data_IF_787264627130
#
_entry.id   IF_787264627130
#
_cell.length_a   1.000
_cell.length_b   1.000
_cell.length_c   1.000
_cell.angle_alpha   90.00
_cell.angle_beta   90.00
_cell.angle_gamma   90.00
#
_symmetry.space_group_name_H-M   'P 1'
#
loop_
_entity.id
_entity.type
_entity.pdbx_description
1 polymer ?
#
# COMPACT_ATOMS: atom_id res chain seq x y z
N UNK A 1 10.74 -16.80 -12.00
CA UNK A 1 10.46 -16.49 -11.04
C UNK A 1 10.65 -15.20 -10.98
N UNK A 2 9.41 -14.23 -10.46
CA UNK A 2 9.46 -12.70 -10.45
C UNK A 2 8.96 -12.47 -9.18
N UNK A 3 9.68 -11.05 -8.96
CA UNK A 3 9.84 -10.27 -7.79
C UNK A 3 8.25 -9.63 -7.72
N UNK A 4 8.05 -9.86 -6.43
CA UNK A 4 6.49 -8.64 -5.77
C UNK A 4 6.82 -7.61 -4.80
N UNK A 5 5.72 -7.09 -4.43
CA UNK A 5 5.39 -6.26 -3.48
C UNK A 5 4.26 -6.47 -2.86
N UNK A 6 4.17 -7.19 -1.43
CA UNK A 6 2.91 -7.08 -1.04
C UNK A 6 2.71 -6.19 0.53
N UNK A 7 1.69 -5.70 0.08
CA UNK A 7 1.26 -4.44 1.28
C UNK A 7 0.05 -4.67 2.24
N UNK A 8 0.35 -4.99 3.74
CA UNK A 8 -0.97 -5.48 4.43
C UNK A 8 -1.79 -3.91 4.70
N UNK A 9 -2.62 -4.24 5.01
CA UNK A 9 -3.65 -3.49 5.82
C UNK A 9 -4.21 -3.82 7.03
N UNK A 10 -4.34 -2.96 7.65
CA UNK A 10 -5.22 -3.53 9.09
C UNK A 10 -4.34 -3.81 10.52
N UNK A 11 -3.22 -3.63 10.07
CA UNK A 11 -2.34 -3.88 11.61
C UNK A 11 -2.00 -2.46 12.12
N UNK A 12 -2.04 -3.05 13.95
CA UNK A 12 -2.03 -2.12 14.59
C UNK A 12 -2.87 -2.38 15.89
N UNK A 13 -2.83 -1.63 17.17
CA UNK A 13 -3.53 -2.15 17.63
C UNK A 13 -3.80 -3.77 18.98
N UNK A 14 -5.15 -4.03 18.60
CA UNK A 14 -5.50 -5.74 18.91
C UNK A 14 -4.77 -6.58 17.43
N UNK A 15 -4.57 -5.99 16.40
CA UNK A 15 -4.26 -6.84 15.36
C UNK A 15 -2.54 -6.45 14.90
N UNK A 16 -2.07 -7.57 15.73
CA UNK A 16 -0.58 -7.54 16.01
C UNK A 16 -0.24 -8.54 14.71
N UNK A 17 0.79 -8.08 14.37
CA UNK A 17 1.50 -8.98 13.39
C UNK A 17 2.79 -8.92 13.51
N UNK A 18 3.45 -10.28 14.31
CA UNK A 18 5.25 -10.04 13.80
C UNK A 18 5.37 -10.04 12.37
N UNK A 19 6.53 -9.22 12.05
CA UNK A 19 7.14 -9.27 10.79
C UNK A 19 7.74 -10.83 10.64
N UNK A 20 8.32 -10.82 11.58
CA UNK A 20 8.85 -12.33 11.42
C UNK A 20 7.68 -14.10 11.25
N UNK A 21 6.47 -13.32 11.84
CA UNK A 21 5.31 -14.13 11.53
C UNK A 21 5.02 -14.06 10.10
N UNK A 22 5.04 -13.17 9.94
CA UNK A 22 4.24 -13.15 7.95
C UNK A 22 5.21 -13.54 7.48
N UNK A 23 6.56 -13.26 7.99
CA UNK A 23 8.09 -14.35 6.50
C UNK A 23 7.47 -15.54 6.43
N UNK A 24 7.28 -15.78 7.65
CA UNK A 24 7.16 -17.81 7.90
C UNK A 24 5.63 -18.19 7.33
N UNK A 25 4.74 -17.52 7.31
CA UNK A 25 3.25 -17.59 6.69
C UNK A 25 3.86 -17.81 5.14
N UNK A 26 4.34 -16.46 4.86
CA UNK A 26 4.83 -16.57 3.50
C UNK A 26 5.65 -17.44 2.99
N UNK A 27 6.63 -17.88 3.48
CA UNK A 27 7.37 -19.25 3.07
C UNK A 27 6.72 -20.23 3.03
N UNK A 28 5.93 -20.48 3.90
CA UNK A 28 4.97 -21.41 4.09
C UNK A 28 4.21 -22.36 3.03
N UNK A 29 3.45 -20.86 2.53
CA UNK A 29 2.64 -20.66 1.05
C UNK A 29 3.94 -21.23 -0.04
N UNK A 30 5.01 -20.97 0.10
CA UNK A 30 6.10 -21.33 -1.10
C UNK A 30 6.77 -19.90 -1.84
N UNK A 31 6.29 -18.96 -1.21
CA UNK A 31 6.74 -17.82 -1.48
C UNK A 31 8.22 -17.33 -1.03
N UNK A 32 9.13 -17.43 -2.03
CA UNK A 32 10.59 -17.66 -1.67
C UNK A 32 11.29 -15.97 -1.58
N UNK A 33 12.82 -16.00 -0.90
CA UNK A 33 13.52 -14.77 -0.92
C UNK A 33 12.67 -13.41 -0.14
N UNK A 34 11.87 -14.07 0.76
CA UNK A 34 10.97 -12.89 1.88
C UNK A 34 12.14 -12.33 2.81
N UNK A 35 11.68 -10.64 2.54
CA UNK A 35 11.95 -9.52 2.67
C UNK A 35 10.91 -8.30 3.54
N UNK A 36 10.86 -8.91 5.18
CA UNK A 36 9.64 -7.57 5.43
C UNK A 36 10.62 -6.19 5.53
N UNK A 37 9.76 -4.79 5.68
CA UNK A 37 10.23 -4.15 6.06
C UNK A 37 8.80 -3.42 6.98
N UNK A 38 9.41 -2.96 8.30
CA UNK A 38 8.61 -1.96 9.62
C UNK A 38 7.05 -2.60 9.48
N UNK A 39 6.60 -2.78 10.92
CA UNK A 39 5.58 -3.19 11.39
C UNK A 39 3.96 -2.75 11.07
N UNK A 40 4.40 -2.17 9.69
CA UNK A 40 2.99 -1.55 8.27
C UNK A 40 2.72 -2.36 7.95
N UNK A 41 3.47 -3.92 7.93
CA UNK A 41 3.10 -4.41 6.98
C UNK A 41 3.60 -4.56 5.49
N UNK A 42 4.82 -4.63 5.17
CA UNK A 42 5.00 -4.25 3.84
C UNK A 42 6.59 -5.64 3.38
N UNK A 43 6.17 -6.21 2.55
CA UNK A 43 7.45 -7.46 2.50
C UNK A 43 7.31 -7.80 0.56
N UNK A 44 8.85 -8.23 0.20
CA UNK A 44 9.20 -8.65 -0.79
C UNK A 44 9.61 -9.45 -0.76
N UNK A 45 8.93 -10.48 -1.75
CA UNK A 45 8.76 -11.81 -2.48
C UNK A 45 9.09 -12.41 -3.62
N UNK A 46 9.46 -13.70 -3.84
CA UNK A 46 9.81 -13.84 -5.15
C UNK A 46 8.40 -15.48 -5.28
N UNK A 47 7.92 -15.01 -6.64
CA UNK A 47 6.66 -16.48 -6.76
C UNK A 47 7.19 -16.69 -8.09
N UNK A 48 7.08 -17.36 -8.81
CA UNK A 48 6.47 -18.59 -10.08
C UNK A 48 4.76 -17.98 -10.25
N UNK A 49 4.40 -17.73 -9.52
CA UNK A 49 2.92 -17.77 -9.65
C UNK A 49 2.63 -16.29 -9.70
N UNK A 50 1.79 -16.22 -11.78
CA UNK A 50 1.60 -14.99 -12.02
C UNK A 50 0.10 -13.78 -11.31
N UNK A 51 -0.50 -15.20 -10.67
CA UNK A 51 -1.64 -14.43 -9.80
C UNK A 51 -1.69 -14.06 -8.82
N UNK A 52 -1.59 -12.33 -8.68
CA UNK A 52 -1.19 -11.58 -7.72
C UNK A 52 -2.64 -12.17 -6.62
N UNK A 53 -3.59 -11.54 -7.01
CA UNK A 53 -5.04 -11.89 -6.15
C UNK A 53 -5.59 -13.29 -5.30
N UNK A 54 -4.98 -14.34 -6.04
CA UNK A 54 -4.59 -15.56 -5.29
C UNK A 54 -3.65 -15.59 -4.21
N UNK A 55 -2.58 -15.23 -4.53
CA UNK A 55 -1.79 -14.77 -3.16
C UNK A 55 -1.40 -14.11 -2.46
N UNK A 56 -2.53 -12.97 -2.63
CA UNK A 56 -3.43 -11.96 -1.50
C UNK A 56 -4.08 -12.58 -0.76
N UNK A 57 -4.96 -13.33 -1.15
CA UNK A 57 -6.07 -14.06 -0.39
C UNK A 57 -5.31 -15.21 0.20
N UNK A 58 -4.47 -15.79 0.01
CA UNK A 58 -3.96 -17.09 0.89
C UNK A 58 -3.01 -16.31 1.31
N UNK A 59 -2.31 -15.20 1.78
CA UNK A 59 -1.66 -14.43 2.79
C UNK A 59 -2.72 -13.81 3.51
N UNK A 60 -4.12 -13.52 3.34
CA UNK A 60 -4.65 -12.88 4.27
C UNK A 60 -5.22 -14.10 4.94
N UNK A 61 -5.67 -15.02 4.70
CA UNK A 61 -6.03 -16.80 4.71
C UNK A 61 -5.38 -16.86 5.50
N UNK A 62 -4.34 -16.94 5.72
CA UNK A 62 -3.17 -17.71 6.40
C UNK A 62 -2.36 -16.91 7.80
N UNK A 63 -3.01 -15.36 7.49
CA UNK A 63 -3.17 -14.86 8.61
C UNK A 63 -4.02 -15.17 9.47
N UNK A 64 -5.52 -14.99 8.66
CA UNK A 64 -6.57 -15.32 9.90
C UNK A 64 -6.43 -16.60 10.50
N UNK A 65 -5.84 -17.83 10.01
CA UNK A 65 -6.23 -19.05 10.99
C UNK A 65 -5.06 -19.05 11.82
N UNK A 66 -3.67 -18.40 12.18
CA UNK A 66 -3.19 -18.19 12.85
C UNK A 66 -3.09 -16.73 13.98
N UNK A 67 -3.37 -16.06 13.49
CA UNK A 67 -3.66 -14.64 14.11
C UNK A 67 -5.28 -14.20 14.10
N UNK A 68 -6.06 -15.05 13.89
CA UNK A 68 -7.29 -14.61 14.39
C UNK A 68 -7.96 -13.14 13.41
N UNK A 69 -7.31 -12.58 12.39
CA UNK A 69 -7.48 -11.63 11.51
C UNK A 69 -7.02 -12.07 10.04
N UNK A 70 -8.05 -11.19 9.13
CA UNK A 70 -8.07 -10.84 7.64
C UNK A 70 -7.67 -9.59 7.48
N UNK A 71 -6.44 -9.59 7.34
CA UNK A 71 -6.02 -8.00 6.58
C UNK A 71 -6.21 -8.60 5.42
N UNK A 72 -6.16 -6.94 4.49
CA UNK A 72 -6.12 -6.54 2.88
C UNK A 72 -4.82 -6.74 2.56
N UNK A 73 -4.47 -7.45 1.54
CA UNK A 73 -3.58 -7.09 0.98
C UNK A 73 -3.24 -7.24 -0.20
N UNK A 74 -2.37 -6.22 -0.50
CA UNK A 74 -2.95 -5.76 -1.88
C UNK A 74 -1.21 -5.77 -2.75
N UNK A 75 -0.80 -6.60 -3.58
CA UNK A 75 0.33 -6.83 -4.01
C UNK A 75 0.43 -6.12 -5.62
N UNK A 76 1.84 -5.86 -5.11
CA UNK A 76 2.42 -4.88 -6.84
C UNK A 76 3.70 -5.69 -7.29
N UNK A 77 3.93 -5.21 -8.55
CA UNK A 77 5.16 -5.62 -9.32
C UNK A 77 6.31 -4.75 -9.75
N UNK A 78 7.23 -5.00 -9.48
CA UNK A 78 8.31 -3.75 -9.57
C UNK A 78 8.32 -2.82 -10.04
N UNK A 79 7.57 -2.97 -11.55
CA UNK A 79 7.47 -1.78 -12.55
C UNK A 79 6.15 -1.09 -12.06
N UNK A 80 5.55 -1.54 -11.29
CA UNK A 80 4.38 -0.90 -10.32
C UNK A 80 4.51 0.16 -10.22
N UNK A 81 5.28 -0.18 -9.33
CA UNK A 81 5.76 0.35 -8.10
C UNK A 81 7.00 1.57 -8.71
N UNK A 82 7.50 1.51 -9.37
CA UNK A 82 8.54 2.04 -10.47
C UNK A 82 7.63 3.42 -11.16
N UNK A 83 6.59 2.82 -11.42
CA UNK A 83 5.82 3.88 -12.45
C UNK A 83 4.74 4.77 -11.01
N UNK A 84 4.88 3.89 -10.47
CA UNK A 84 3.97 5.16 -9.00
C UNK A 84 4.70 6.47 -8.69
N UNK A 85 6.26 5.46 -8.52
CA UNK A 85 7.27 6.60 -7.83
C UNK A 85 8.00 7.71 -8.90
N UNK A 86 7.82 7.27 -10.32
CA UNK A 86 7.88 8.21 -11.45
C UNK A 86 6.74 8.84 -11.91
N UNK A 87 5.70 8.96 -11.14
CA UNK A 87 4.42 9.60 -11.77
C UNK A 87 4.23 10.50 -11.12
N UNK A 88 5.06 10.81 -10.12
CA UNK A 88 4.33 11.15 -8.37
C UNK A 88 4.44 12.81 -9.12
N UNK A 89 3.09 13.42 -8.88
CA UNK A 89 2.94 14.71 -9.02
C UNK A 89 2.90 15.90 -8.32
N UNK A 90 3.90 16.05 -7.20
CA UNK A 90 4.37 16.75 -6.34
C UNK A 90 6.14 16.53 -6.14
N UNK A 91 6.64 16.81 -6.55
CA UNK A 91 7.71 16.33 -6.80
C UNK A 91 8.96 17.02 -5.36
N UNK A 92 8.32 18.48 -4.78
CA UNK A 92 8.51 19.54 -3.96
C UNK A 92 8.27 18.47 -2.69
N UNK A 93 6.71 17.76 -2.61
CA UNK A 93 6.74 17.34 -1.54
C UNK A 93 8.21 16.16 -1.04
N UNK A 94 8.67 15.69 -1.94
CA UNK A 94 9.71 14.73 -1.59
C UNK A 94 10.61 14.78 -0.35
N UNK A 95 10.81 16.29 -0.57
CA UNK A 95 11.47 16.82 1.31
C UNK A 95 10.90 16.79 2.26
N UNK A 96 9.98 16.69 2.13
CA UNK A 96 9.05 16.31 3.31
C UNK A 96 8.11 14.62 2.87
N UNK A 97 8.79 13.34 3.42
CA UNK A 97 8.43 12.56 3.01
C UNK A 97 7.86 12.07 3.69
N UNK A 98 7.26 12.24 5.01
CA UNK A 98 5.80 12.13 5.92
C UNK A 98 4.39 12.78 5.43
N UNK A 99 4.78 13.68 4.27
CA UNK A 99 3.67 14.06 4.15
C UNK A 99 3.01 14.02 2.92
N UNK A 100 3.78 12.85 2.25
CA UNK A 100 3.38 12.56 0.87
C UNK A 100 3.00 10.98 1.10
N UNK A 101 1.66 10.94 0.67
CA UNK A 101 0.99 9.37 1.01
C UNK A 101 0.87 8.93 -0.22
N UNK A 102 0.48 7.96 -0.86
CA UNK A 102 0.66 7.06 -2.27
C UNK A 102 -0.25 5.84 -1.49
N UNK A 103 -1.71 5.74 -1.98
CA UNK A 103 -2.39 5.15 -1.71
C UNK A 103 -2.88 3.74 -3.25
N UNK A 104 -2.16 2.88 -2.71
CA UNK A 104 -2.39 1.76 -3.88
C UNK A 104 -3.59 1.09 -3.90
N UNK A 105 -3.72 0.99 -4.85
CA UNK A 105 -5.51 0.76 -4.97
C UNK A 105 -5.56 -0.45 -5.67
N UNK A 106 -6.44 -1.62 -5.46
CA UNK A 106 -6.74 -3.00 -5.63
C UNK A 106 -6.99 -2.99 -7.46
N UNK A 107 -7.91 -2.39 -7.86
CA UNK A 107 -8.22 -2.02 -9.44
C UNK A 107 -8.20 -0.38 -9.46
N UNK A 108 -8.36 -0.42 -10.92
CA UNK A 108 -8.63 1.35 -11.25
C UNK A 108 -10.34 1.77 -11.07
N UNK A 109 -10.45 2.67 -10.14
CA UNK A 109 -11.89 2.92 -10.08
C UNK A 109 -12.45 3.23 -11.30
N UNK A 110 -13.55 3.08 -11.07
CA UNK A 110 -14.35 2.69 -12.41
C UNK A 110 -15.07 4.63 -12.57
N UNK A 111 -15.87 4.49 -11.24
CA UNK A 111 -16.91 5.50 -10.62
C UNK A 111 -15.74 6.35 -9.45
N UNK A 112 -15.08 7.09 -9.66
CA UNK A 112 -14.54 7.75 -8.90
C UNK A 112 -15.00 9.09 -8.41
N UNK A 113 -15.44 9.34 -6.86
CA UNK A 113 -16.25 10.57 -6.53
C UNK A 113 -15.21 11.48 -6.23
N UNK A 114 -14.17 12.21 -7.20
CA UNK A 114 -13.58 13.30 -6.99
C UNK A 114 -14.13 14.44 -6.23
N UNK A 115 -15.10 14.60 -6.62
CA UNK A 115 -15.94 16.06 -6.10
C UNK A 115 -16.04 15.89 -4.64
N UNK A 116 -16.42 14.83 -4.11
CA UNK A 116 -16.61 14.76 -3.05
C UNK A 116 -15.27 14.65 -2.29
N UNK A 117 -14.19 14.13 -2.73
CA UNK A 117 -12.77 14.49 -2.16
C UNK A 117 -12.75 15.81 -2.13
N UNK A 118 -12.53 17.09 -3.45
CA UNK A 118 -12.61 17.93 -3.14
C UNK A 118 -13.29 19.10 -2.25
N UNK A 119 -14.21 18.61 -2.07
CA UNK A 119 -15.19 19.24 -0.80
C UNK A 119 -14.26 18.99 0.50
N UNK A 120 -13.83 17.59 1.01
CA UNK A 120 -13.49 17.00 1.93
C UNK A 120 -11.86 17.79 2.10
N UNK A 121 -11.51 18.52 1.30
CA UNK A 121 -9.98 19.11 0.95
C UNK A 121 -9.79 20.33 1.80
N UNK A 122 -8.63 19.70 2.62
CA UNK A 122 -8.35 20.71 4.08
C UNK A 122 -7.45 21.91 3.07
N UNK A 123 -7.20 23.34 3.75
CA UNK A 123 -6.47 24.15 3.39
C UNK A 123 -4.72 23.41 2.96
N UNK A 124 -3.80 23.67 1.52
CA UNK A 124 -2.65 22.82 1.57
C UNK A 124 -2.92 21.53 1.47
N UNK A 125 -3.90 20.99 1.50
CA UNK A 125 -3.86 19.65 0.93
C UNK A 125 -4.29 19.83 -0.38
N UNK A 126 -3.61 18.48 -1.24
CA UNK A 126 -3.53 18.17 -3.07
C UNK A 126 -3.53 16.73 -3.05
N UNK A 127 -4.68 16.25 -4.05
CA UNK A 127 -4.35 15.09 -4.37
C UNK A 127 -4.84 15.10 -6.08
N UNK A 128 -3.83 13.51 -6.70
CA UNK A 128 -4.25 13.21 -7.81
C UNK A 128 -4.35 11.97 -8.28
N UNK A 129 -5.75 11.30 -8.63
CA UNK A 129 -6.02 9.99 -9.16
C UNK A 129 -4.62 9.62 -10.50
N UNK A 130 -4.09 8.62 -10.48
CA UNK A 130 -3.62 8.19 -11.51
C UNK A 130 -3.37 6.33 -11.77
N UNK A 131 -4.43 5.84 -12.48
CA UNK A 131 -4.33 4.47 -12.28
C UNK A 131 -5.18 4.02 -11.13
N UNK A 132 -4.02 2.98 -11.05
CA UNK A 132 -4.51 2.49 -9.22
C UNK A 132 -3.39 2.78 -8.43
N UNK A 133 -2.85 4.84 -8.44
CA UNK A 133 -2.72 4.98 -7.29
C UNK A 133 -2.91 6.24 -7.12
N UNK A 134 -3.40 6.98 -5.76
CA UNK A 134 -3.75 7.71 -5.36
C UNK A 134 -2.50 8.57 -4.72
N UNK A 135 -2.59 9.55 -5.28
CA UNK A 135 -1.67 10.76 -4.64
C UNK A 135 -2.06 11.47 -3.48
N UNK A 136 -1.64 11.82 -2.28
CA UNK A 136 -2.29 13.05 -1.40
C UNK A 136 -0.96 13.70 -0.33
N UNK A 137 -0.72 14.88 -1.16
CA UNK A 137 0.01 15.47 0.23
C UNK A 137 -0.91 16.45 0.78
N UNK A 138 -0.47 16.21 2.08
CA UNK A 138 -0.92 16.55 3.39
C UNK A 138 0.07 17.38 3.84
N UNK A 139 0.20 18.56 3.83
CA UNK A 139 1.81 19.30 4.42
C UNK A 139 1.34 19.23 6.24
N UNK A 140 0.51 19.29 6.39
CA UNK A 140 0.03 19.09 8.24
C UNK A 140 -0.20 17.74 8.74
N UNK A 141 0.13 16.97 8.18
CA UNK A 141 -0.20 15.33 8.11
C UNK A 141 -1.21 15.13 7.96
N UNK A 142 -1.78 13.60 7.85
CA UNK A 142 -2.81 12.91 7.80
C UNK A 142 -4.17 12.30 9.08
N UNK A 143 -3.55 12.55 10.41
CA UNK A 143 -4.05 12.00 11.39
C UNK A 143 -5.62 12.37 11.59
N UNK A 144 -5.67 14.11 11.19
CA UNK A 144 -7.07 14.77 11.08
C UNK A 144 -7.45 14.85 9.71
N UNK A 145 -6.77 14.62 8.34
CA UNK A 145 -7.77 15.04 7.28
C UNK A 145 -8.97 13.91 6.85
N UNK A 146 -10.28 14.84 6.72
CA UNK A 146 -11.23 13.80 6.09
C UNK A 146 -11.38 13.71 4.99
N UNK A 147 -10.56 14.20 4.10
CA UNK A 147 -10.23 13.67 2.89
C UNK A 147 -9.30 12.16 2.64
N UNK A 148 -8.72 12.32 3.62
CA UNK A 148 -7.42 10.95 3.58
C UNK A 148 -8.26 9.77 4.19
N UNK A 149 -9.47 9.66 5.52
CA UNK A 149 -9.89 9.19 6.04
C UNK A 149 -11.37 8.90 4.95
N UNK A 150 -11.51 9.27 3.85
CA UNK A 150 -12.86 9.10 3.08
C UNK A 150 -12.23 8.13 1.64
N UNK A 151 -11.09 8.21 1.43
CA UNK A 151 -10.59 7.93 0.21
C UNK A 151 -11.00 6.83 -0.32
N UNK A 152 -11.16 5.56 0.22
CA UNK A 152 -11.61 4.59 -0.38
C UNK A 152 -13.08 4.63 -0.57
N UNK A 153 -13.88 5.33 0.14
CA UNK A 153 -15.50 5.40 0.13
C UNK A 153 -15.30 5.90 -0.67
N UNK A 154 -14.85 7.18 -1.47
CA UNK A 154 -14.71 8.22 -2.68
C UNK A 154 -14.59 7.13 -3.64
N UNK A 155 -13.47 6.35 -3.75
CA UNK A 155 -12.83 6.04 -5.12
C UNK A 155 -13.87 4.82 -5.24
N UNK A 156 -14.28 4.13 -3.98
CA UNK A 156 -15.07 2.98 -4.62
C UNK A 156 -14.31 1.35 -4.86
N UNK A 157 -13.06 1.74 -4.39
CA UNK A 157 -12.15 0.32 -4.57
C UNK A 157 -11.26 0.49 -3.38
N UNK A 158 -10.48 -0.89 -2.47
CA UNK A 158 -10.36 -0.58 -1.50
C UNK A 158 -8.50 -0.50 -1.87
N UNK A 159 -7.41 -0.21 -0.63
CA UNK A 159 -6.47 0.27 -0.71
C UNK A 159 -5.55 0.26 0.16
N UNK A 160 -4.30 0.79 0.24
CA UNK A 160 -3.77 0.84 1.31
C UNK A 160 -2.21 2.28 1.00
N UNK A 161 -2.39 2.49 2.47
CA UNK A 161 -1.89 4.02 1.96
C UNK A 161 -0.33 3.48 2.40
N UNK A 162 1.04 4.34 1.65
CA UNK A 162 2.16 4.66 2.21
C UNK A 162 2.60 5.71 2.08
N UNK A 163 3.94 6.18 2.98
CA UNK A 163 4.17 7.46 2.65
C UNK A 163 5.45 7.32 1.69
N UNK A 164 5.84 8.73 1.58
CA UNK A 164 6.86 8.59 0.28
C UNK A 164 7.91 7.95 1.14
N UNK A 165 8.48 8.01 2.31
CA UNK A 165 9.66 7.43 2.36
C UNK A 165 9.73 6.09 2.52
N UNK A 166 8.56 5.42 2.47
CA UNK A 166 7.96 3.81 2.47
C UNK A 166 7.93 3.75 1.39
N UNK A 167 7.21 3.94 0.48
CA UNK A 167 7.72 4.42 -0.84
C UNK A 167 8.92 3.53 -1.54
N UNK A 168 10.02 4.82 -1.27
CA UNK A 168 11.08 5.11 -1.84
C UNK A 168 12.02 3.63 -1.15
N UNK A 169 11.77 3.58 0.24
CA UNK A 169 12.94 2.22 0.76
C UNK A 169 12.02 1.16 -0.05
N UNK A 170 11.07 1.01 -0.36
CA UNK A 170 10.68 -0.10 -0.86
C UNK A 170 11.29 -0.51 -2.47
N UNK A 171 11.20 0.33 -2.84
CA UNK A 171 11.82 0.65 -4.14
C UNK A 171 13.58 0.04 -4.07
N UNK A 172 13.73 0.80 -3.40
CA UNK A 172 15.50 0.29 -3.16
C UNK A 172 15.43 -1.14 -2.94
N UNK A 173 14.95 -1.77 -1.82
CA UNK A 173 14.61 -3.11 -1.14
C UNK A 173 14.84 -3.69 -2.83
N UNK A 174 13.66 -3.51 -3.87
CA UNK A 174 13.31 -4.33 -5.19
C UNK A 174 14.45 -4.48 -5.83
N UNK A 175 15.26 -3.52 -6.03
CA UNK A 175 16.68 -3.03 -6.80
C UNK A 175 17.93 -3.98 -6.52
N UNK A 176 17.95 -4.44 -4.88
CA UNK A 176 18.61 -5.05 -4.26
C UNK A 176 18.73 -6.31 -4.76
#
# INVERSE_FOLDING_TARGET
>A
MRTYIALLRGLGGKYTLPMQGLAEIMLELGLRDVRTYIQSGNAIFRSDRASTGEIAEEISSAINERYGFAPRVIILTPEELREAVASNPYPEAESAPTTLHLTFLSSVPEHPDLVKLERLRQAGERFTLRGRTFYFHAPNGVGRSKLFASIERALGVPGTARNWRTVCRLLEMVDQ
#
